data_IF_261910186690
#
_entry.id   IF_261910186690
#
_cell.length_a   1.000
_cell.length_b   1.000
_cell.length_c   1.000
_cell.angle_alpha   90.00
_cell.angle_beta   90.00
_cell.angle_gamma   90.00
#
_symmetry.space_group_name_H-M   'P 1'
#
loop_
_entity.id
_entity.type
_entity.pdbx_description
1 polymer ?
#
# COMPACT_ATOMS: atom_id res chain seq x y z
N UNK A 1 -1.55 25.66 -0.75
CA UNK A 1 -0.52 25.33 -0.09
C UNK A 1 -0.13 25.69 1.25
N UNK A 2 -0.91 25.40 2.41
CA UNK A 2 -0.78 25.94 3.62
C UNK A 2 -0.70 25.32 4.75
N UNK A 3 -1.14 23.91 4.56
CA UNK A 3 -0.86 22.69 5.66
C UNK A 3 0.26 22.26 5.81
N UNK A 4 0.97 21.78 5.00
CA UNK A 4 2.80 21.65 4.96
C UNK A 4 3.51 22.82 5.37
N UNK A 5 2.92 23.80 5.10
CA UNK A 5 4.19 24.93 5.01
C UNK A 5 4.09 25.37 7.01
N UNK A 6 3.37 24.80 7.41
CA UNK A 6 2.99 24.97 8.87
C UNK A 6 2.99 23.92 9.68
N UNK A 7 3.64 22.86 9.06
CA UNK A 7 3.89 21.91 10.31
C UNK A 7 2.70 20.45 10.43
N UNK A 8 2.11 20.93 8.85
CA UNK A 8 0.78 19.83 8.85
C UNK A 8 1.27 18.65 8.73
N UNK A 9 0.16 17.26 8.87
CA UNK A 9 0.51 16.13 8.24
C UNK A 9 -0.92 15.69 7.52
N UNK A 10 -0.06 15.00 6.18
CA UNK A 10 -1.17 14.55 5.36
C UNK A 10 -0.56 12.94 5.44
N UNK A 11 -2.34 12.22 5.33
CA UNK A 11 -1.76 10.98 4.35
C UNK A 11 -3.21 10.76 3.93
N UNK A 12 -2.42 9.80 2.70
CA UNK A 12 -2.70 9.44 1.53
C UNK A 12 -2.98 8.00 2.05
N UNK A 13 -4.13 7.59 1.28
CA UNK A 13 -4.71 6.39 1.29
C UNK A 13 -5.01 5.90 -0.61
N UNK A 14 -4.24 5.35 -1.10
CA UNK A 14 -4.32 4.95 -1.97
C UNK A 14 -5.22 3.50 -2.00
N UNK A 15 -5.62 2.97 -3.16
CA UNK A 15 -6.28 1.56 -3.44
C UNK A 15 -5.79 0.55 -4.67
N UNK A 16 -6.29 -0.37 -4.78
CA UNK A 16 -6.61 -1.26 -6.21
C UNK A 16 -6.97 -0.77 -7.01
N UNK A 17 -6.74 -0.30 -8.11
CA UNK A 17 -7.13 0.70 -9.34
C UNK A 17 -9.06 0.25 -9.76
N UNK A 18 -9.20 -1.17 -9.16
CA UNK A 18 -10.34 -1.81 -9.38
C UNK A 18 -11.46 -1.17 -8.60
N UNK A 19 -11.33 -0.53 -7.18
CA UNK A 19 -11.91 0.12 -6.44
C UNK A 19 -11.71 1.70 -6.75
N UNK A 20 -10.70 2.08 -7.35
CA UNK A 20 -10.10 3.70 -7.09
C UNK A 20 -8.94 3.72 -8.10
N UNK A 21 -9.37 4.56 -8.89
CA UNK A 21 -8.46 5.44 -9.87
C UNK A 21 -7.47 6.39 -9.06
N UNK A 22 -5.67 6.21 -8.97
CA UNK A 22 -4.89 6.78 -7.74
C UNK A 22 -4.95 8.09 -8.67
N UNK A 23 -5.10 8.37 -10.19
CA UNK A 23 -4.19 9.46 -10.60
C UNK A 23 -5.00 10.94 -9.97
N UNK A 24 -6.15 10.79 -9.47
CA UNK A 24 -6.05 11.84 -8.55
C UNK A 24 -5.24 12.21 -7.59
N UNK A 25 -4.91 11.75 -6.72
CA UNK A 25 -4.18 11.68 -5.36
C UNK A 25 -2.81 12.14 -6.11
N UNK A 26 -2.47 11.17 -7.09
CA UNK A 26 -1.35 11.48 -8.02
C UNK A 26 -1.35 12.81 -7.95
N UNK A 27 -2.29 13.74 -8.96
CA UNK A 27 -2.31 14.66 -8.81
C UNK A 27 -1.91 15.56 -7.91
N UNK A 28 -3.21 15.51 -6.88
CA UNK A 28 -2.82 16.04 -5.56
C UNK A 28 -1.62 16.00 -5.09
N UNK A 29 -0.80 15.07 -4.90
CA UNK A 29 0.61 14.25 -4.61
C UNK A 29 1.81 15.75 -5.58
N UNK A 30 2.06 14.97 -6.37
CA UNK A 30 2.44 16.17 -7.54
C UNK A 30 2.60 17.81 -7.53
N UNK A 31 1.17 17.98 -6.90
CA UNK A 31 0.96 19.82 -7.08
C UNK A 31 1.90 20.20 -5.45
N UNK A 32 1.33 19.19 -4.65
CA UNK A 32 2.32 19.50 -3.53
C UNK A 32 3.83 19.25 -3.72
N UNK A 33 4.21 18.72 -4.79
CA UNK A 33 6.01 18.36 -5.15
C UNK A 33 6.60 17.58 -3.89
N UNK A 34 5.29 16.15 -3.52
CA UNK A 34 6.14 14.77 -3.29
C UNK A 34 6.02 13.92 -4.63
N UNK A 35 7.16 13.58 -4.38
CA UNK A 35 8.40 12.54 -5.32
C UNK A 35 7.63 10.67 -4.38
N UNK A 36 6.08 10.69 -4.69
CA UNK A 36 5.38 9.43 -4.14
C UNK A 36 4.64 9.98 -5.47
N UNK A 37 4.31 8.28 -6.10
CA UNK A 37 3.14 8.01 -6.91
C UNK A 37 2.44 6.59 -6.27
N UNK A 38 0.97 7.30 -6.51
CA UNK A 38 0.26 5.53 -6.44
C UNK A 38 0.31 5.01 -7.31
N UNK A 39 0.63 3.58 -7.71
CA UNK A 39 0.38 2.75 -8.81
C UNK A 39 -0.67 2.38 -9.07
N UNK A 40 -1.34 2.43 -10.40
CA UNK A 40 -2.92 1.93 -10.22
C UNK A 40 -2.90 0.25 -10.92
N UNK A 41 -1.83 -0.27 -10.00
CA UNK A 41 -2.09 -2.08 -10.22
C UNK A 41 -2.53 -2.30 -8.76
N UNK A 42 -2.21 -3.86 -8.58
CA UNK A 42 -2.92 -4.53 -7.57
C UNK A 42 -1.70 -5.39 -7.27
N UNK A 43 -1.23 -5.56 -5.56
CA UNK A 43 0.12 -6.52 -5.62
C UNK A 43 -0.64 -7.95 -4.88
N UNK A 44 0.10 -8.75 -5.43
CA UNK A 44 -0.52 -10.11 -5.30
C UNK A 44 0.76 -10.70 -4.76
N UNK A 45 0.22 -11.77 -4.11
CA UNK A 45 1.15 -12.81 -3.03
C UNK A 45 1.21 -14.16 -2.95
N UNK A 46 0.96 -15.15 -3.12
CA UNK A 46 0.71 -16.82 -2.99
C UNK A 46 1.50 -17.29 -1.69
N UNK A 47 2.38 -16.85 -1.22
CA UNK A 47 3.46 -16.98 -0.37
C UNK A 47 2.48 -16.21 1.28
N UNK A 48 2.98 -15.12 1.08
CA UNK A 48 2.76 -14.33 2.05
C UNK A 48 1.75 -13.46 1.76
N UNK A 49 0.84 -13.85 2.57
CA UNK A 49 -0.95 -13.42 2.24
C UNK A 49 -1.22 -13.99 3.79
N UNK A 50 -2.76 -13.20 3.79
CA UNK A 50 -4.10 -13.16 4.88
C UNK A 50 -4.81 -14.42 4.21
N UNK A 51 -5.08 -15.45 5.12
CA UNK A 51 -6.31 -15.66 4.86
C UNK A 51 -6.53 -16.88 3.41
N UNK A 52 -5.13 -17.16 2.64
CA UNK A 52 -5.19 -17.77 1.50
C UNK A 52 -5.76 -17.60 0.60
N UNK A 53 -6.01 -15.72 0.68
CA UNK A 53 -6.26 -15.01 -0.34
C UNK A 53 -5.09 -13.99 -0.90
N UNK A 54 -4.92 -14.29 -1.80
CA UNK A 54 -3.05 -13.14 -2.88
C UNK A 54 -3.49 -12.34 -2.83
N UNK A 55 -4.64 -11.69 -2.94
CA UNK A 55 -4.60 -9.99 -2.93
C UNK A 55 -4.78 -8.97 -1.70
N UNK A 56 -4.56 -10.18 -0.40
CA UNK A 56 -4.54 -9.53 0.90
C UNK A 56 -2.69 -9.86 1.80
N UNK A 57 -2.27 -9.12 0.96
CA UNK A 57 -0.46 -9.34 1.19
C UNK A 57 -0.19 -9.32 3.16
N UNK A 58 0.87 -9.80 3.05
CA UNK A 58 1.44 -9.36 4.58
C UNK A 58 2.63 -9.42 4.05
N UNK A 59 3.34 -8.11 4.50
CA UNK A 59 4.72 -7.79 4.96
C UNK A 59 5.45 -7.44 6.16
N UNK A 60 7.01 -8.39 6.28
CA UNK A 60 7.66 -8.16 7.48
C UNK A 60 9.06 -6.93 6.89
N UNK A 61 8.65 -6.20 5.99
CA UNK A 61 10.08 -5.86 5.40
C UNK A 61 9.82 -4.24 5.96
N UNK A 62 10.29 -3.93 6.95
CA UNK A 62 10.31 -2.61 7.47
C UNK A 62 11.57 -2.02 7.32
N UNK A 63 11.68 -0.72 6.29
CA UNK A 63 12.96 0.42 6.55
C UNK A 63 13.30 0.82 8.48
N UNK A 64 14.06 1.37 8.24
CA UNK A 64 14.28 2.41 9.69
C UNK A 64 13.25 3.59 9.77
N UNK A 65 12.20 3.88 10.56
CA UNK A 65 11.44 4.76 10.14
C UNK A 65 10.42 4.73 11.70
N UNK A 66 10.20 5.73 12.05
CA UNK A 66 8.90 5.88 12.98
C UNK A 66 8.22 4.95 12.86
N UNK A 67 7.72 5.44 11.83
CA UNK A 67 5.70 4.64 11.65
C UNK A 67 6.30 3.32 11.73
N UNK A 68 6.72 3.03 10.99
CA UNK A 68 7.72 1.33 11.32
C UNK A 68 8.31 0.30 12.36
N UNK A 69 8.50 1.63 13.47
CA UNK A 69 8.61 1.41 14.73
C UNK A 69 8.07 -0.08 15.51
N UNK A 70 9.10 -0.91 15.61
CA UNK A 70 8.50 -2.09 16.04
C UNK A 70 7.63 -2.93 15.36
N UNK A 71 6.96 -2.69 14.53
CA UNK A 71 6.32 -3.73 13.68
C UNK A 71 6.97 -4.70 13.29
N UNK A 72 6.31 -6.03 13.28
CA UNK A 72 6.95 -7.72 13.02
C UNK A 72 6.39 -8.12 11.83
N UNK A 73 4.46 -7.57 11.40
CA UNK A 73 4.21 -8.15 10.36
C UNK A 73 3.06 -7.24 10.28
N UNK A 74 2.78 -6.71 9.09
CA UNK A 74 1.16 -6.31 8.85
C UNK A 74 0.87 -6.95 7.85
N UNK A 75 -0.80 -6.95 7.70
CA UNK A 75 -1.11 -7.32 6.40
C UNK A 75 -1.62 -6.12 5.54
N UNK A 76 -2.47 -5.98 4.44
CA UNK A 76 -2.51 -4.98 3.51
C UNK A 76 -4.24 -6.15 2.31
N UNK A 77 -5.12 -5.29 2.42
CA UNK A 77 -6.15 -5.60 1.76
C UNK A 77 -6.25 -5.08 0.36
N UNK A 78 -6.16 -5.95 -0.52
CA UNK A 78 -6.02 -5.02 -2.04
C UNK A 78 -4.87 -3.96 -2.18
N UNK A 79 -4.01 -3.67 -1.71
CA UNK A 79 -3.23 -2.75 -1.90
C UNK A 79 -2.49 -2.65 -3.09
N UNK A 80 -2.17 -1.37 -3.34
CA UNK A 80 -0.96 -0.98 -4.99
C UNK A 80 -0.06 -0.57 -4.51
N UNK A 81 1.05 -0.60 -5.51
CA UNK A 81 2.39 -0.31 -4.90
C UNK A 81 2.77 1.16 -5.23
N UNK A 82 3.97 1.85 -4.85
CA UNK A 82 4.50 2.98 -4.90
C UNK A 82 5.62 3.21 -5.60
N UNK A 83 5.23 4.31 -6.81
CA UNK A 83 7.02 4.97 -7.23
C UNK A 83 7.69 5.75 -6.07
N UNK A 84 8.52 5.85 -5.61
CA UNK A 84 9.44 6.53 -4.95
C UNK A 84 10.36 7.23 -4.91
N UNK A 85 10.26 8.34 -5.14
CA UNK A 85 11.35 9.19 -5.58
C UNK A 85 12.46 9.79 -4.73
N UNK A 86 13.66 9.98 -5.84
CA UNK A 86 15.05 10.28 -4.23
C UNK A 86 14.82 11.37 -3.29
N UNK A 87 13.30 12.07 -2.84
CA UNK A 87 13.34 12.98 -1.98
C UNK A 87 12.17 12.26 -1.03
N UNK A 88 11.64 11.30 -1.29
CA UNK A 88 10.82 10.43 -0.36
C UNK A 88 12.09 9.22 0.55
N UNK A 89 10.92 8.81 1.54
CA UNK A 89 11.69 7.20 2.61
C UNK A 89 10.83 6.09 2.41
N UNK A 90 10.84 5.27 1.29
CA UNK A 90 10.29 3.86 1.86
C UNK A 90 10.11 3.61 3.21
N UNK A 91 8.91 3.16 3.76
CA UNK A 91 8.92 3.06 4.85
C UNK A 91 9.01 1.05 4.82
N UNK A 92 7.89 0.82 4.16
CA UNK A 92 7.93 -0.85 4.41
C UNK A 92 7.47 -0.94 2.74
N UNK A 93 8.24 -2.07 2.29
CA UNK A 93 7.57 -2.97 1.06
C UNK A 93 7.03 -4.50 1.09
N UNK A 94 6.36 -4.89 -0.28
CA UNK A 94 6.01 -6.25 -0.01
C UNK A 94 7.18 -7.39 0.17
N UNK A 95 7.29 -7.98 0.25
CA UNK A 95 7.64 -8.97 0.45
C UNK A 95 8.54 -9.69 -1.50
N UNK A 96 9.72 -10.74 -1.30
CA UNK A 96 10.04 -10.65 -2.41
C UNK A 96 9.13 -11.69 -3.75
N UNK A 97 8.66 -12.57 -2.72
CA UNK A 97 7.52 -12.97 -3.50
C UNK A 97 6.30 -12.68 -4.29
N UNK A 98 5.81 -11.11 -3.92
CA UNK A 98 5.10 -10.54 -4.16
C UNK A 98 5.18 -9.92 -5.81
N UNK A 99 3.98 -10.27 -6.42
CA UNK A 99 4.27 -9.15 -8.19
C UNK A 99 3.19 -8.77 -8.39
N UNK A 100 2.77 -7.76 -9.50
CA UNK A 100 2.10 -7.28 -10.13
C UNK A 100 1.52 -7.70 -11.36
N UNK A 101 0.06 -7.47 -11.72
CA UNK A 101 -0.31 -8.24 -13.17
C UNK A 101 -0.01 -7.02 -14.34
N UNK A 102 0.35 -7.56 -15.60
CA UNK A 102 0.67 -6.34 -16.43
C UNK A 102 -0.83 -6.50 -17.60
N UNK A 103 -0.75 -4.97 -17.94
CA UNK A 103 -1.59 -4.84 -19.24
C UNK A 103 -3.23 -5.71 -18.99
N UNK A 104 -3.80 -6.43 -20.20
CA UNK A 104 -5.14 -6.82 -20.33
C UNK A 104 -5.59 -7.84 -19.30
N UNK A 105 -4.44 -8.08 -18.22
CA UNK A 105 -4.67 -9.64 -16.91
C UNK A 105 -5.30 -8.35 -16.16
N UNK A 106 -4.54 -7.48 -16.02
CA UNK A 106 -5.63 -6.45 -14.96
C UNK A 106 -6.75 -6.76 -14.73
N UNK A 107 -7.52 -6.17 -16.21
CA UNK A 107 -8.73 -5.60 -16.58
C UNK A 107 -10.34 -7.55 -16.42
N UNK A 108 -8.73 -8.68 -16.52
CA UNK A 108 -9.88 -9.97 -16.06
C UNK A 108 -9.48 -10.56 -14.61
N UNK A 109 -9.37 -9.59 -14.06
CA UNK A 109 -9.99 -9.61 -12.32
C UNK A 109 -11.13 -9.30 -12.10
N UNK A 110 -12.25 -8.39 -12.96
CA UNK A 110 -13.18 -8.55 -12.50
C UNK A 110 -14.28 -8.91 -12.77
N UNK A 111 -14.20 -10.63 -12.83
CA UNK A 111 -14.96 -11.69 -12.55
C UNK A 111 -14.57 -13.19 -12.22
N UNK A 112 -14.68 -13.21 -10.73
CA UNK A 112 -14.99 -14.47 -10.38
C UNK A 112 -14.16 -16.06 -10.55
N UNK A 113 -12.98 -15.81 -11.20
CA UNK A 113 -12.08 -16.93 -11.83
C UNK A 113 -10.51 -16.55 -11.30
N UNK A 114 -10.27 -17.24 -10.12
CA UNK A 114 -8.65 -16.88 -9.79
C UNK A 114 -8.14 -18.54 -10.02
N UNK A 115 -8.82 -18.99 -10.86
CA UNK A 115 -8.46 -20.77 -11.01
C UNK A 115 -7.90 -20.66 -12.50
N UNK A 116 -7.91 -19.83 -13.36
CA UNK A 116 -7.90 -19.56 -14.61
C UNK A 116 -5.99 -19.22 -15.01
N UNK A 117 -5.06 -18.42 -14.43
CA UNK A 117 -4.63 -17.13 -14.96
C UNK A 117 -3.31 -18.12 -14.29
N UNK A 118 -3.28 -19.65 -13.69
CA UNK A 118 -1.50 -19.71 -13.17
C UNK A 118 -0.63 -20.11 -14.40
N UNK A 119 -0.82 -19.75 -15.52
CA UNK A 119 -0.05 -20.29 -16.91
C UNK A 119 0.16 -19.07 -17.65
N UNK A 120 0.49 -17.70 -17.56
CA UNK A 120 0.54 -16.60 -18.62
C UNK A 120 1.52 -15.79 -17.45
N UNK A 121 1.24 -15.72 -15.86
CA UNK A 121 1.86 -14.50 -15.09
C UNK A 121 3.60 -14.76 -15.04
N UNK A 122 4.11 -13.97 -15.93
CA UNK A 122 5.78 -13.69 -15.17
C UNK A 122 5.58 -12.32 -14.58
N UNK A 123 6.27 -12.84 -12.95
CA UNK A 123 6.02 -11.93 -12.31
C UNK A 123 7.44 -11.11 -12.50
N UNK A 124 7.54 -10.10 -12.01
CA UNK A 124 8.85 -9.36 -12.30
C UNK A 124 9.78 -9.51 -11.45
N UNK A 125 10.45 -10.02 -11.74
CA UNK A 125 11.28 -10.71 -10.86
C UNK A 125 12.75 -9.40 -10.48
N UNK A 126 12.89 -9.40 -9.40
CA UNK A 126 13.17 -8.96 -8.13
C UNK A 126 12.94 -7.50 -8.66
N UNK A 127 11.48 -7.19 -8.92
CA UNK A 127 11.00 -6.15 -8.23
C UNK A 127 10.86 -5.65 -6.77
N UNK A 128 11.08 -4.27 -6.17
CA UNK A 128 10.76 -4.15 -4.99
C UNK A 128 9.61 -3.30 -5.35
N UNK A 129 8.45 -3.62 -4.62
CA UNK A 129 7.17 -2.72 -4.50
C UNK A 129 7.09 -2.03 -3.59
N UNK A 130 7.15 -0.56 -2.85
CA UNK A 130 6.83 0.03 -2.36
C UNK A 130 5.56 0.36 -1.58
N UNK A 131 5.27 -0.34 -0.32
CA UNK A 131 3.75 0.14 0.01
C UNK A 131 3.35 1.18 1.11
N UNK A 132 4.35 1.72 1.78
CA UNK A 132 3.99 2.55 2.51
C UNK A 132 5.47 3.62 2.32
N UNK A 133 5.33 4.86 2.06
CA UNK A 133 6.51 6.27 1.90
C UNK A 133 5.94 7.24 2.84
N UNK A 134 6.99 7.80 2.93
CA UNK A 134 7.15 9.37 3.30
C UNK A 134 7.38 10.43 2.75
N UNK A 135 7.33 11.82 2.99
CA UNK A 135 8.17 12.84 2.30
C UNK A 135 7.89 13.74 3.55
N UNK A 136 9.12 14.42 3.79
CA UNK A 136 9.04 15.67 4.10
C UNK A 136 9.24 17.05 3.39
N UNK A 137 8.06 18.21 3.50
CA UNK A 137 8.07 19.53 2.99
C UNK A 137 7.80 20.30 3.72
N UNK A 138 8.63 20.81 3.51
CA UNK A 138 8.92 22.26 4.25
C UNK A 138 9.39 22.04 5.91
N UNK A 139 8.00 22.24 6.51
CA UNK A 139 7.62 21.92 8.16
C UNK A 139 6.81 20.90 8.13
N UNK A 140 6.43 20.58 7.19
CA UNK A 140 5.41 19.56 7.55
C UNK A 140 5.69 18.71 6.75
N UNK A 141 4.78 16.94 6.77
CA UNK A 141 5.40 15.92 6.13
C UNK A 141 3.64 15.59 5.71
N UNK A 142 4.23 14.44 4.68
CA UNK A 142 3.27 13.43 4.48
C UNK A 142 3.49 12.03 4.50
N UNK A 143 2.67 11.34 4.37
CA UNK A 143 2.47 9.43 4.39
C UNK A 143 1.75 9.03 3.31
N UNK A 144 1.91 8.15 2.75
CA UNK A 144 1.46 7.76 1.69
C UNK A 144 0.85 6.32 1.83
N UNK A 145 0.22 5.63 1.46
CA UNK A 145 0.07 4.11 1.96
C UNK A 145 -0.99 3.89 0.45
N UNK A 146 -0.56 2.66 -0.14
CA UNK A 146 -0.97 1.97 -1.01
C UNK A 146 -2.69 1.09 -0.68
N UNK A 147 -3.04 1.71 0.63
CA UNK A 147 -3.95 0.80 0.78
C UNK A 147 -4.85 1.19 2.12
N UNK A 148 -6.09 1.45 1.64
CA UNK A 148 -6.78 2.03 2.47
C UNK A 148 -7.74 1.52 3.48
N UNK A 149 -7.78 -0.10 3.77
CA UNK A 149 -8.42 -1.00 4.20
C UNK A 149 -7.71 -1.38 5.32
N UNK A 150 -6.31 -0.84 5.19
CA UNK A 150 -5.40 -1.41 6.58
C UNK A 150 -5.57 -0.90 7.71
N UNK A 151 -6.00 0.46 7.84
CA UNK A 151 -6.62 0.81 9.17
C UNK A 151 -8.11 0.92 9.23
N UNK A 152 -8.49 0.37 8.37
CA UNK A 152 -10.70 0.51 8.51
C UNK A 152 -11.47 -0.24 9.41
N UNK A 153 -12.23 -0.72 9.39
CA UNK A 153 -13.59 -2.01 10.03
C UNK A 153 -13.53 -2.28 8.76
N UNK A 154 -14.08 -3.67 8.37
CA UNK A 154 -14.16 -4.43 7.88
C UNK A 154 -15.72 -4.79 7.56
N UNK A 155 -16.41 -3.75 6.72
CA UNK A 155 -17.54 -3.39 6.62
C UNK A 155 -18.60 -4.88 6.28
N UNK A 156 -18.15 -5.55 5.12
CA UNK A 156 -18.44 -6.41 4.52
C UNK A 156 -18.29 -7.60 5.27
N UNK A 157 -17.83 -8.01 6.41
CA UNK A 157 -17.44 -9.28 7.30
C UNK A 157 -17.08 -10.55 6.39
N UNK A 158 -15.73 -9.95 5.29
CA UNK A 158 -14.78 -10.65 4.73
C UNK A 158 -13.93 -11.48 5.58
N UNK A 159 -14.09 -11.04 6.97
CA UNK A 159 -12.81 -11.65 8.19
C UNK A 159 -14.08 -11.67 8.97
N UNK A 160 -13.03 -12.36 10.42
CA UNK A 160 -13.21 -12.68 11.29
C UNK A 160 -12.30 -11.59 12.13
N UNK A 161 -13.41 -10.47 11.87
CA UNK A 161 -12.73 -9.36 12.84
C UNK A 161 -12.56 -7.87 11.62
N UNK A 162 -11.90 -7.13 12.25
CA UNK A 162 -11.79 -5.79 11.50
C UNK A 162 -10.13 -5.47 10.67
N UNK A 163 -10.25 -5.15 9.63
CA UNK A 163 -8.76 -4.86 9.09
C UNK A 163 -7.38 -4.38 9.92
N UNK A 164 -8.11 -3.21 10.90
CA UNK A 164 -7.09 -2.63 11.63
C UNK A 164 -7.00 -3.48 12.87
N UNK A 165 -7.73 -4.57 12.94
CA UNK A 165 -6.97 -5.43 14.59
C UNK A 165 -6.08 -6.85 13.50
N UNK A 166 -5.97 -6.72 12.61
CA UNK A 166 -5.33 -8.09 11.91
C UNK A 166 -3.94 -7.53 12.05
N UNK A 167 -3.00 -8.57 12.49
CA UNK A 167 -1.59 -8.65 12.98
C UNK A 167 -1.16 -7.35 13.44
N UNK A 168 0.01 -6.29 13.43
CA UNK A 168 0.10 -5.28 13.13
C UNK A 168 -0.34 -3.71 12.97
N UNK A 169 -1.23 -4.04 12.08
CA UNK A 169 -2.16 -3.33 11.55
C UNK A 169 -2.78 -1.35 12.76
N UNK A 170 -3.17 -2.52 13.92
CA UNK A 170 -3.54 -1.45 15.03
C UNK A 170 -2.55 -0.49 15.20
N UNK A 171 -0.91 -1.53 15.68
CA UNK A 171 0.13 -0.62 16.18
C UNK A 171 0.94 0.18 14.68
N UNK A 172 0.66 -0.17 13.62
CA UNK A 172 0.89 0.66 12.37
C UNK A 172 -0.03 2.14 12.62
N UNK A 173 -1.16 1.52 13.04
CA UNK A 173 -2.74 3.19 13.10
C UNK A 173 -1.54 4.12 13.66
N UNK A 174 -1.23 3.58 15.17
CA UNK A 174 -1.05 4.50 16.11
C UNK A 174 0.26 4.79 15.71
N UNK A 175 1.39 4.23 15.50
CA UNK A 175 2.57 5.01 14.99
C UNK A 175 2.45 5.74 14.06
N UNK A 176 1.23 5.74 13.14
CA UNK A 176 0.89 7.46 12.11
C UNK A 176 0.62 8.39 12.91
N UNK A 177 -0.13 7.84 14.16
CA UNK A 177 -0.91 9.23 14.62
C UNK A 177 0.37 9.85 15.19
N UNK A 178 0.98 9.40 15.83
CA UNK A 178 2.33 9.66 16.69
C UNK A 178 3.42 10.27 15.96
N UNK A 179 3.43 10.30 15.00
CA UNK A 179 4.54 10.51 13.98
C UNK A 179 4.20 11.46 13.42
#
# INVERSE_FOLDING_TARGET
>A
MWVLSRGGKIIVLGEWFEYYDNTILNTLLSALGIDIQLENNVLLDEVNNYDSADQWITTAQFGTHRVAQELTKIALFATCSLEVGSGATVITSAESTAFTLAGEDMQVFSSADLSALSNSLQPEQNATFPVIASQSKGSGKILVIGDSDVIADDLEELISGEFVNVLDNLKLLRNIIEW
#
